data_IF_130340793285
#
_entry.id   IF_130340793285
#
_cell.length_a   1.000
_cell.length_b   1.000
_cell.length_c   1.000
_cell.angle_alpha   90.00
_cell.angle_beta   90.00
_cell.angle_gamma   90.00
#
_symmetry.space_group_name_H-M   'P 1'
#
loop_
_entity.id
_entity.type
_entity.pdbx_description
1 polymer ?
#
# COMPACT_ATOMS: atom_id res chain seq x y z
N UNK A 1 -1.60 1.59 -5.79
CA UNK A 1 -3.19 0.76 -5.31
C UNK A 1 -4.34 1.57 -4.18
N UNK A 2 -3.67 1.66 -3.09
CA UNK A 2 -4.66 2.61 -2.23
C UNK A 2 -4.90 3.87 -2.58
N UNK A 3 -4.66 4.58 -3.18
CA UNK A 3 -4.48 6.04 -3.73
C UNK A 3 -5.58 5.91 -5.10
N UNK A 4 -5.88 4.92 -5.72
CA UNK A 4 -5.85 4.61 -6.80
C UNK A 4 -7.75 4.10 -6.22
N UNK A 5 -8.11 3.58 -5.05
CA UNK A 5 -9.21 3.05 -4.31
C UNK A 5 -9.91 4.64 -4.13
N UNK A 6 -9.36 5.61 -3.34
CA UNK A 6 -9.96 6.51 -3.08
C UNK A 6 -10.00 7.48 -4.04
N UNK A 7 -9.71 7.17 -5.58
CA UNK A 7 -10.07 8.67 -6.65
C UNK A 7 -11.15 7.32 -7.37
N UNK A 8 -11.35 6.46 -7.07
CA UNK A 8 -12.10 5.85 -7.50
C UNK A 8 -13.45 5.47 -6.68
N UNK A 9 -13.64 5.85 -5.67
CA UNK A 9 -14.61 6.37 -4.75
C UNK A 9 -14.76 7.89 -4.31
N UNK A 10 -13.94 8.83 -4.33
CA UNK A 10 -14.13 9.68 -4.39
C UNK A 10 -14.76 10.82 -5.47
N UNK A 11 -15.59 11.70 -5.93
CA UNK A 11 -15.99 12.20 -7.34
C UNK A 11 -14.80 13.71 -6.41
N UNK A 12 -13.99 14.14 -6.92
CA UNK A 12 -12.99 15.01 -6.75
C UNK A 12 -13.41 16.42 -5.98
N UNK A 13 -14.06 16.25 -4.61
CA UNK A 13 -14.62 17.59 -4.28
C UNK A 13 -13.24 18.31 -3.95
N UNK A 14 -12.66 19.47 -5.21
CA UNK A 14 -12.33 20.11 -5.28
C UNK A 14 -12.06 21.38 -4.75
N UNK A 15 -13.15 21.74 -3.30
CA UNK A 15 -13.01 22.98 -2.76
C UNK A 15 -13.16 22.72 -1.36
N UNK A 16 -12.47 21.45 -0.94
CA UNK A 16 -12.26 21.55 0.55
C UNK A 16 -10.72 22.03 0.48
N UNK A 17 -10.66 23.49 0.81
CA UNK A 17 -10.06 24.02 1.43
C UNK A 17 -8.97 23.54 2.50
N UNK A 18 -7.80 23.76 2.31
CA UNK A 18 -6.32 23.73 3.40
C UNK A 18 -6.90 22.89 4.44
N UNK A 19 -7.27 21.80 4.56
CA UNK A 19 -7.16 20.78 5.45
C UNK A 19 -5.62 20.07 5.12
N UNK A 20 -4.88 19.55 6.48
CA UNK A 20 -3.30 19.44 6.28
C UNK A 20 -3.83 17.87 5.96
N UNK A 21 -2.90 17.44 4.65
CA UNK A 21 -3.32 16.08 3.86
C UNK A 21 -3.40 14.99 4.54
N UNK A 22 -4.21 14.44 5.28
CA UNK A 22 -4.59 12.62 5.87
C UNK A 22 -3.82 12.18 4.55
N UNK A 23 -3.07 11.16 5.55
CA UNK A 23 -2.75 10.17 4.89
C UNK A 23 -3.29 8.68 4.45
N UNK A 24 -2.87 8.38 2.77
CA UNK A 24 -3.74 7.86 2.02
C UNK A 24 -4.86 6.68 3.17
N UNK A 25 -3.48 5.98 4.31
CA UNK A 25 -4.00 4.93 4.90
C UNK A 25 -5.31 4.87 6.20
N UNK A 26 -5.11 6.59 6.41
CA UNK A 26 -6.40 6.97 7.32
C UNK A 26 -7.34 7.21 6.62
N UNK A 27 -7.22 6.94 5.15
CA UNK A 27 -8.50 7.39 4.53
C UNK A 27 -9.17 6.24 3.84
N UNK A 28 -8.60 5.07 3.49
CA UNK A 28 -9.23 3.81 3.23
C UNK A 28 -9.91 3.13 3.91
N UNK A 29 -10.33 2.97 4.95
CA UNK A 29 -10.76 2.65 5.80
C UNK A 29 -12.49 3.21 5.58
N UNK A 30 -12.54 4.39 5.04
CA UNK A 30 -14.11 5.14 4.55
C UNK A 30 -14.07 4.65 3.32
N UNK A 31 -13.51 4.85 2.50
CA UNK A 31 -13.21 4.22 0.93
C UNK A 31 -13.80 3.02 1.10
N UNK A 32 -13.07 1.73 1.45
CA UNK A 32 -13.87 0.42 1.25
C UNK A 32 -13.26 0.17 2.81
N UNK A 33 -13.93 -0.69 3.25
CA UNK A 33 -13.79 -1.36 4.57
C UNK A 33 -13.52 -2.42 4.46
N UNK A 34 -13.23 -3.25 3.38
CA UNK A 34 -12.53 -4.28 3.63
C UNK A 34 -11.12 -4.65 3.75
N UNK A 35 -10.99 -2.86 3.23
CA UNK A 35 -9.36 -2.76 3.13
C UNK A 35 -8.88 -2.06 4.79
N UNK A 36 -9.50 -2.04 5.91
CA UNK A 36 -9.21 -1.48 6.57
C UNK A 36 -8.22 -2.17 7.81
N UNK A 37 -8.22 -3.03 7.40
CA UNK A 37 -6.84 -4.48 7.96
C UNK A 37 -5.37 -4.23 7.75
N UNK A 38 -5.55 -3.97 6.38
CA UNK A 38 -4.64 -3.25 5.61
C UNK A 38 -3.83 -2.09 5.69
N UNK A 39 -4.90 -1.51 6.01
CA UNK A 39 -4.62 -0.06 6.68
C UNK A 39 -4.09 0.13 7.16
N UNK A 40 -4.84 -0.38 8.29
CA UNK A 40 -3.67 -0.35 9.96
C UNK A 40 -2.54 -1.09 9.68
N UNK A 41 -2.45 -2.04 8.95
CA UNK A 41 -0.88 -2.55 8.70
C UNK A 41 -0.07 -2.17 8.32
N UNK A 42 0.02 -1.35 6.95
CA UNK A 42 0.85 -0.65 6.08
C UNK A 42 1.07 0.81 7.45
N UNK A 43 0.06 0.84 7.83
CA UNK A 43 0.38 2.57 8.52
C UNK A 43 1.61 2.05 10.16
N UNK A 44 1.09 0.67 10.73
CA UNK A 44 1.88 0.59 11.83
C UNK A 44 3.30 0.25 11.45
N UNK A 45 3.63 -0.17 10.25
CA UNK A 45 5.02 -0.08 9.18
C UNK A 45 5.57 1.02 8.61
N UNK A 46 4.92 2.15 8.93
CA UNK A 46 5.14 3.40 8.14
C UNK A 46 6.72 4.08 8.59
N UNK A 47 6.43 4.20 9.78
CA UNK A 47 8.10 5.09 10.32
C UNK A 47 9.05 3.59 10.02
N UNK A 48 8.94 2.48 10.17
CA UNK A 48 9.93 1.40 10.13
C UNK A 48 10.79 1.59 8.56
N UNK A 49 9.97 1.97 7.85
CA UNK A 49 10.44 2.22 6.34
C UNK A 49 10.81 3.48 5.88
N UNK A 50 10.21 4.62 6.40
CA UNK A 50 10.77 5.89 6.67
C UNK A 50 12.06 5.78 7.20
N UNK A 51 12.70 5.30 8.10
CA UNK A 51 13.53 4.81 8.50
C UNK A 51 14.26 4.41 7.55
N UNK A 52 14.34 3.18 7.36
CA UNK A 52 15.06 2.22 6.21
C UNK A 52 15.34 3.31 5.18
N UNK A 53 14.10 3.95 4.61
CA UNK A 53 14.54 4.65 3.18
C UNK A 53 15.43 5.76 3.62
N UNK A 54 15.28 6.45 4.88
CA UNK A 54 16.44 7.02 4.99
C UNK A 54 17.75 6.52 5.21
N UNK A 55 18.30 5.75 5.19
CA UNK A 55 19.61 4.93 5.38
C UNK A 55 20.21 4.93 6.44
N UNK A 56 19.27 4.65 7.47
CA UNK A 56 19.34 3.84 8.74
C UNK A 56 19.51 2.99 8.81
N UNK A 57 21.02 1.79 9.24
CA UNK A 57 21.01 1.26 9.05
C UNK A 57 19.86 -0.07 10.24
N UNK A 58 19.85 -1.35 9.72
CA UNK A 58 18.81 -2.14 10.77
C UNK A 58 17.71 -1.66 10.96
N UNK A 59 16.69 -0.90 10.41
CA UNK A 59 15.97 -0.43 10.81
C UNK A 59 14.58 -1.61 10.50
N UNK A 60 14.91 -2.38 9.33
CA UNK A 60 14.26 -3.57 8.52
C UNK A 60 15.19 -4.40 8.60
N UNK A 61 14.90 -5.76 8.94
CA UNK A 61 15.40 -7.20 8.80
C UNK A 61 15.33 -7.91 7.11
N UNK A 62 16.07 -8.77 6.32
CA UNK A 62 15.43 -8.84 5.46
C UNK A 62 14.23 -9.98 5.25
N UNK A 63 13.85 -10.54 6.22
CA UNK A 63 12.87 -11.01 6.58
C UNK A 63 11.83 -10.40 6.94
N UNK A 64 11.76 -9.05 7.43
CA UNK A 64 10.69 -8.56 7.95
C UNK A 64 10.20 -7.72 5.91
N UNK A 65 11.35 -7.25 5.50
CA UNK A 65 11.06 -6.74 3.92
C UNK A 65 10.79 -8.11 3.27
N UNK A 66 10.96 -8.98 3.41
CA UNK A 66 10.22 -10.14 2.38
C UNK A 66 8.36 -10.19 2.80
N UNK A 67 8.56 -10.06 4.08
CA UNK A 67 7.35 -10.42 4.66
C UNK A 67 6.40 -8.91 4.33
N UNK A 68 6.86 -7.83 4.24
CA UNK A 68 6.09 -6.46 3.54
C UNK A 68 5.92 -6.87 2.26
N UNK A 69 6.86 -7.31 1.38
CA UNK A 69 6.70 -7.36 0.01
C UNK A 69 5.54 -8.07 -0.51
N UNK A 70 5.26 -9.49 -0.23
CA UNK A 70 4.50 -10.56 0.34
C UNK A 70 3.20 -9.86 0.60
N UNK A 71 2.98 -9.34 1.70
CA UNK A 71 1.78 -8.38 2.03
C UNK A 71 1.48 -7.30 1.12
N UNK A 72 2.63 -6.31 0.71
CA UNK A 72 1.72 -5.70 -0.47
C UNK A 72 1.41 -6.15 -1.79
N UNK A 73 1.86 -7.38 -2.12
CA UNK A 73 1.74 -8.17 -3.30
C UNK A 73 0.08 -8.23 -2.63
N UNK A 74 -0.60 -9.29 -1.95
CA UNK A 74 -1.91 -9.55 -1.42
C UNK A 74 -2.71 -8.37 -1.71
N UNK A 75 -2.25 -7.25 -0.76
CA UNK A 75 -3.02 -5.85 -0.98
C UNK A 75 -3.41 -5.27 -2.41
N UNK A 76 -1.82 -4.87 -3.37
CA UNK A 76 -2.86 -5.20 -4.59
C UNK A 76 -3.27 -6.07 -5.48
N UNK A 77 -3.68 -7.11 -5.34
CA UNK A 77 -4.66 -8.19 -5.98
C UNK A 77 -6.08 -7.67 -5.29
N UNK A 78 -6.13 -7.25 -3.96
CA UNK A 78 -7.12 -7.25 -3.12
C UNK A 78 -7.93 -5.91 -3.72
N UNK A 79 -7.03 -4.48 -4.27
CA UNK A 79 -7.16 -3.58 -4.90
C UNK A 79 -8.01 -3.87 -5.95
N UNK A 80 -7.19 -4.62 -6.38
CA UNK A 80 -7.56 -4.82 -8.04
C UNK A 80 -8.94 -5.09 -8.20
N UNK A 81 -9.15 -6.35 -7.45
CA UNK A 81 -10.73 -7.02 -6.93
C UNK A 81 -11.39 -5.93 -6.75
N UNK A 82 -11.04 -5.01 -6.13
CA UNK A 82 -11.97 -3.89 -5.26
C UNK A 82 -12.16 -2.91 -6.39
N UNK A 83 -11.53 -2.88 -7.47
CA UNK A 83 -11.85 -1.65 -8.79
C UNK A 83 -12.20 -2.90 -9.88
N UNK A 84 -12.11 -4.09 -9.75
CA UNK A 84 -12.70 -4.93 -10.90
C UNK A 84 -11.69 -4.67 -12.48
N UNK A 85 -10.28 -4.42 -11.62
CA UNK A 85 -8.89 -4.59 -12.89
C UNK A 85 -9.10 -6.17 -12.79
N UNK A 86 -8.66 -6.62 -14.04
CA UNK A 86 -8.33 -8.06 -14.06
C UNK A 86 -6.30 -8.41 -13.28
N UNK A 87 -6.20 -8.48 -12.25
CA UNK A 87 -4.71 -8.74 -11.64
C UNK A 87 -3.80 -9.49 -13.07
N UNK A 88 -2.74 -8.87 -13.07
CA UNK A 88 -1.60 -8.99 -13.93
C UNK A 88 -0.47 -9.25 -13.29
N UNK A 89 -0.17 -10.76 -13.29
CA UNK A 89 1.15 -11.32 -12.20
C UNK A 89 1.94 -10.99 -13.16
N UNK A 90 3.22 -10.41 -12.34
CA UNK A 90 4.25 -10.08 -12.67
C UNK A 90 4.88 -10.96 -12.77
N UNK A 91 5.89 -11.57 -14.08
CA UNK A 91 6.75 -12.77 -14.06
C UNK A 91 7.63 -12.78 -13.15
N UNK A 92 7.66 -14.47 -12.36
CA UNK A 92 9.10 -14.65 -11.45
C UNK A 92 10.35 -14.74 -12.60
N UNK A 93 11.51 -13.56 -12.21
CA UNK A 93 12.70 -13.29 -12.80
C UNK A 93 13.60 -14.46 -12.49
N UNK A 94 13.02 -15.72 -13.01
CA UNK A 94 13.89 -16.85 -12.55
C UNK A 94 15.73 -16.37 -12.57
N UNK A 95 16.52 -15.66 -12.33
CA UNK A 95 18.19 -15.89 -12.81
C UNK A 95 18.38 -16.70 -12.37
N UNK A 96 18.50 -18.02 -13.47
CA UNK A 96 19.48 -18.94 -13.12
C UNK A 96 20.87 -18.56 -13.67
N UNK A 97 21.81 -18.27 -13.41
CA UNK A 97 23.02 -18.59 -13.59
C UNK A 97 23.84 -19.68 -12.86
N UNK A 98 24.40 -20.50 -13.94
CA UNK A 98 25.63 -20.98 -13.88
C UNK A 98 25.40 -22.88 -14.00
#
# INVERSE_FOLDING_TARGET
AAAAVLAAHQPLDLTRRRARPRSVWVLLPEADPALREWAAYFAAGADKRAAAEAGLPRAVTPREADELLHDAEIFVTLVEDTLGIPVQQTLPTTNRAS
#
